data_IF_165408953360
#
_entry.id   IF_165408953360
#
_cell.length_a   1.000
_cell.length_b   1.000
_cell.length_c   1.000
_cell.angle_alpha   90.00
_cell.angle_beta   90.00
_cell.angle_gamma   90.00
#
_symmetry.space_group_name_H-M   'P 1'
#
loop_
_entity.id
_entity.type
_entity.pdbx_description
1 polymer ?
#
# COMPACT_ATOMS: atom_id res chain seq x y z
N UNK A 1 8.75 -16.76 20.37
CA UNK A 1 8.68 -15.52 20.78
C UNK A 1 8.23 -14.62 19.62
N UNK A 2 7.42 -13.64 19.80
CA UNK A 2 6.51 -12.79 18.80
C UNK A 2 7.91 -12.43 17.89
N UNK A 3 8.14 -12.51 16.52
CA UNK A 3 8.93 -11.71 15.15
C UNK A 3 8.39 -10.45 15.25
N UNK A 4 9.00 -9.59 15.74
CA UNK A 4 8.81 -8.26 15.14
C UNK A 4 9.34 -8.05 13.99
N UNK A 5 8.01 -7.68 12.80
CA UNK A 5 8.39 -7.36 11.37
C UNK A 5 8.31 -5.67 11.49
N UNK A 6 9.01 -4.73 10.81
CA UNK A 6 9.10 -3.51 10.79
C UNK A 6 8.32 -3.32 9.55
N UNK A 7 7.33 -2.22 9.61
CA UNK A 7 6.32 -1.77 8.47
C UNK A 7 6.49 -0.46 8.55
N UNK A 8 5.39 0.31 7.72
CA UNK A 8 5.33 1.67 7.47
C UNK A 8 3.77 1.86 7.99
N UNK A 9 3.38 2.94 8.49
CA UNK A 9 1.65 3.07 8.87
C UNK A 9 1.60 4.92 8.36
N UNK A 10 0.95 4.87 7.29
CA UNK A 10 0.78 6.28 6.45
C UNK A 10 -0.29 6.81 7.03
N UNK A 11 -0.74 7.85 8.02
CA UNK A 11 -1.63 8.59 8.75
C UNK A 11 -1.50 9.73 8.10
N UNK A 12 -2.92 10.52 8.21
CA UNK A 12 -3.19 12.14 7.92
C UNK A 12 -3.50 12.00 6.40
N UNK A 13 -4.31 13.05 6.13
CA UNK A 13 -4.92 13.61 4.87
C UNK A 13 -4.07 13.93 3.96
N UNK A 14 -3.10 14.65 4.11
CA UNK A 14 -2.05 14.48 3.38
C UNK A 14 -1.41 13.62 2.04
N UNK A 15 -0.35 13.81 1.01
CA UNK A 15 0.09 12.50 -0.01
C UNK A 15 1.97 12.40 0.83
N UNK A 16 2.15 11.40 0.76
CA UNK A 16 3.39 10.47 0.64
C UNK A 16 3.90 10.13 -0.33
N UNK A 17 5.08 10.19 -0.60
CA UNK A 17 5.52 10.04 -2.05
C UNK A 17 6.84 9.07 -2.39
N UNK A 18 7.15 7.79 -2.35
CA UNK A 18 7.88 6.97 -1.88
C UNK A 18 8.27 6.69 -3.47
N UNK A 19 10.14 7.22 -3.26
CA UNK A 19 10.48 6.90 -4.82
C UNK A 19 11.25 5.69 -4.68
N UNK A 20 11.82 5.41 -3.62
CA UNK A 20 12.78 4.36 -3.06
C UNK A 20 12.06 2.87 -3.17
N UNK A 21 12.75 1.82 -3.31
CA UNK A 21 12.00 0.09 -2.92
C UNK A 21 12.33 0.48 -1.64
N UNK A 22 10.92 -0.24 -1.07
CA UNK A 22 10.56 -1.00 0.33
C UNK A 22 11.14 -2.52 0.23
N UNK A 23 12.11 -2.90 0.83
CA UNK A 23 13.09 -3.88 1.48
C UNK A 23 12.03 -4.56 2.83
N UNK A 24 11.65 -3.64 3.70
CA UNK A 24 11.18 -4.18 5.02
C UNK A 24 10.19 -5.46 4.58
N UNK A 25 9.69 -6.07 5.68
CA UNK A 25 8.55 -7.61 5.64
C UNK A 25 7.38 -7.30 5.88
N UNK A 26 7.29 -6.15 6.88
CA UNK A 26 6.67 -6.22 7.80
C UNK A 26 5.59 -5.25 6.80
N UNK A 27 3.84 -4.99 7.11
CA UNK A 27 3.06 -4.74 7.14
C UNK A 27 3.17 -3.04 6.49
N UNK A 28 2.76 -2.53 5.44
CA UNK A 28 2.25 -1.41 4.81
C UNK A 28 1.23 -1.09 5.58
N UNK A 29 0.87 -0.12 6.20
CA UNK A 29 -0.70 0.15 6.07
C UNK A 29 -1.10 2.14 6.24
N UNK A 30 -1.94 2.04 5.13
CA UNK A 30 -2.64 3.38 4.59
C UNK A 30 -3.91 3.67 5.46
N UNK A 31 -3.61 4.51 6.18
CA UNK A 31 -4.82 4.37 7.36
C UNK A 31 -5.25 5.94 7.10
N UNK A 32 -4.67 6.86 6.26
CA UNK A 32 -5.64 8.06 5.56
C UNK A 32 -4.77 8.67 4.60
N UNK A 33 -5.40 9.58 4.20
CA UNK A 33 -4.60 10.18 2.84
C UNK A 33 -3.99 9.13 1.68
N UNK A 34 -3.16 9.96 1.19
CA UNK A 34 -2.45 8.89 -0.17
C UNK A 34 -0.75 8.18 -0.03
N UNK A 35 -1.04 7.51 -0.03
CA UNK A 35 0.76 7.07 -0.52
C UNK A 35 0.58 6.54 -1.83
N UNK A 36 1.92 7.81 -2.40
CA UNK A 36 2.22 6.94 -3.83
C UNK A 36 3.70 6.25 -3.88
N UNK A 37 3.66 5.26 -4.47
CA UNK A 37 4.68 3.91 -4.47
C UNK A 37 5.32 4.46 -6.23
N UNK A 38 6.35 4.80 -6.22
CA UNK A 38 7.01 5.03 -7.47
C UNK A 38 8.12 4.04 -7.73
N UNK A 39 8.68 3.52 -6.57
CA UNK A 39 9.44 2.14 -6.46
C UNK A 39 8.59 1.17 -6.26
N UNK A 40 9.94 -0.18 -5.54
CA UNK A 40 9.37 -0.85 -5.98
C UNK A 40 8.70 -1.70 -4.26
N UNK A 41 7.58 -2.20 -3.86
CA UNK A 41 7.04 -2.60 -2.44
C UNK A 41 6.67 -4.54 -2.97
N UNK A 42 7.56 -5.10 -3.32
CA UNK A 42 7.65 -6.52 -3.30
C UNK A 42 7.48 -7.66 -2.21
N UNK A 43 8.04 -7.08 -0.87
CA UNK A 43 8.37 -7.81 -0.09
C UNK A 43 7.03 -7.59 1.43
N UNK A 44 6.61 -6.49 1.04
CA UNK A 44 5.80 -5.92 2.08
C UNK A 44 4.30 -5.97 1.26
N UNK A 45 3.20 -6.53 2.43
CA UNK A 45 1.84 -6.36 1.91
C UNK A 45 0.82 -5.14 2.28
N UNK A 46 0.76 -4.22 1.56
CA UNK A 46 0.15 -3.37 1.35
C UNK A 46 -1.69 -3.17 2.01
N UNK A 47 -2.26 -2.49 2.78
CA UNK A 47 -3.26 -2.78 3.46
C UNK A 47 -3.78 -1.03 3.39
N UNK A 48 -5.11 -1.19 2.34
CA UNK A 48 -5.31 0.40 2.20
C UNK A 48 -7.04 0.47 2.81
N UNK A 49 -6.85 1.07 3.86
CA UNK A 49 -8.28 1.37 5.01
C UNK A 49 -9.37 2.55 4.00
N UNK A 50 -10.68 2.34 4.51
CA UNK A 50 -11.05 3.19 4.42
C UNK A 50 -10.77 5.12 4.73
N UNK A 51 -11.67 5.58 3.38
CA UNK A 51 -10.20 7.06 3.66
C UNK A 51 -9.38 7.67 3.41
N UNK A 52 -8.43 6.23 2.60
CA UNK A 52 -7.32 6.20 1.84
C UNK A 52 -7.39 5.85 0.77
N UNK A 53 -6.08 6.48 0.10
CA UNK A 53 -6.20 5.98 -1.69
C UNK A 53 -4.44 5.74 -1.42
N UNK A 54 -3.97 4.29 -2.58
CA UNK A 54 -2.99 3.85 -2.56
C UNK A 54 -2.67 4.17 -4.29
N UNK A 55 -1.80 4.87 -4.21
CA UNK A 55 -1.11 5.12 -5.87
C UNK A 55 0.06 4.57 -6.44
N UNK A 56 0.27 3.47 -7.17
CA UNK A 56 1.16 2.47 -7.54
C UNK A 56 1.77 2.96 -9.06
N UNK A 57 3.00 3.76 -9.39
CA UNK A 57 3.41 4.01 -10.50
C UNK A 57 4.62 3.19 -10.96
N UNK A 58 5.19 2.44 -9.43
CA UNK A 58 5.87 1.36 -9.56
C UNK A 58 5.74 -0.15 -9.73
N UNK A 59 6.17 -0.72 -8.45
CA UNK A 59 5.32 -2.28 -8.45
C UNK A 59 4.89 -2.61 -6.80
N UNK A 60 4.07 -3.67 -6.48
CA UNK A 60 3.52 -3.83 -5.31
C UNK A 60 2.88 -5.08 -5.61
N UNK A 61 3.64 -6.60 -4.52
CA UNK A 61 2.96 -7.48 -4.79
C UNK A 61 2.02 -7.84 -4.37
N UNK A 62 1.43 -7.38 -2.77
CA UNK A 62 0.11 -7.57 -2.80
C UNK A 62 -0.35 -6.61 -2.22
N UNK A 63 -1.68 -6.14 -2.42
CA UNK A 63 -2.44 -4.88 -2.20
C UNK A 63 -3.74 -5.52 -1.26
N UNK A 64 -4.36 -4.87 -0.23
CA UNK A 64 -5.45 -5.48 0.73
C UNK A 64 -6.12 -3.95 0.70
N UNK A 65 -7.54 -4.14 0.13
CA UNK A 65 -8.48 -2.72 -0.25
C UNK A 65 -9.44 -3.32 1.44
N UNK A 66 -9.47 -2.83 2.46
CA UNK A 66 -10.22 -2.84 3.21
C UNK A 66 -10.94 -1.37 2.77
N UNK A 67 -12.02 -1.06 2.35
CA UNK A 67 -12.80 0.23 2.31
C UNK A 67 -12.10 0.94 1.33
N UNK A 68 -10.34 1.04 1.18
CA UNK A 68 -9.75 2.04 0.36
C UNK A 68 -9.68 2.01 -1.16
N UNK A 69 -9.11 3.15 -1.64
CA UNK A 69 -9.27 3.16 -3.36
C UNK A 69 -7.14 2.45 -3.40
N UNK A 70 -7.48 1.83 -4.86
CA UNK A 70 -5.84 1.38 -5.71
C UNK A 70 -6.54 2.52 -7.05
N UNK A 71 -5.29 3.23 -7.49
CA UNK A 71 -5.05 4.38 -8.36
C UNK A 71 -3.23 3.55 -9.23
N UNK A 72 -3.36 3.17 -9.92
CA UNK A 72 -2.44 2.26 -11.12
C UNK A 72 -2.14 4.04 -11.91
N UNK A 73 -0.91 4.12 -11.78
CA UNK A 73 -0.29 5.18 -12.86
C UNK A 73 0.35 4.29 -13.91
N UNK A 74 1.45 4.90 -14.86
CA UNK A 74 1.64 4.23 -15.76
C UNK A 74 3.27 3.60 -15.79
N UNK A 75 2.46 2.36 -16.44
CA UNK A 75 3.81 1.33 -16.07
C UNK A 75 3.38 0.45 -14.65
N UNK A 76 2.57 0.87 -13.99
CA UNK A 76 2.13 0.07 -12.62
C UNK A 76 1.79 -1.22 -12.49
N UNK A 77 2.61 -2.11 -11.75
CA UNK A 77 2.66 -3.77 -11.87
C UNK A 77 2.03 -4.32 -10.29
N UNK A 78 1.11 -4.53 -10.29
CA UNK A 78 0.30 -4.68 -8.65
C UNK A 78 0.27 -6.62 -9.84
N UNK A 79 0.80 -7.39 -8.63
CA UNK A 79 0.57 -8.97 -8.70
C UNK A 79 -0.96 -9.42 -8.45
N UNK A 80 -0.88 -8.90 -6.70
CA UNK A 80 -2.53 -9.69 -6.16
C UNK A 80 -3.13 -8.29 -5.77
N UNK A 81 -4.50 -8.48 -5.83
CA UNK A 81 -5.10 -7.14 -5.01
C UNK A 81 -6.24 -8.54 -4.26
N UNK A 82 -6.80 -8.07 -3.14
CA UNK A 82 -7.74 -8.60 -2.78
C UNK A 82 -8.73 -7.59 -1.69
N UNK A 83 -9.76 -7.65 -2.55
CA UNK A 83 -10.73 -6.71 -2.04
C UNK A 83 -11.70 -7.46 -1.11
N UNK A 84 -11.74 -6.75 0.31
CA UNK A 84 -13.03 -7.17 1.25
C UNK A 84 -14.07 -6.87 0.03
N UNK A 85 -15.02 -8.16 -0.18
CA UNK A 85 -16.50 -7.82 -0.60
C UNK A 85 -17.49 -7.04 0.31
N UNK A 86 -17.35 -6.85 0.87
CA UNK A 86 -18.33 -5.91 2.15
C UNK A 86 -18.41 -4.83 2.13
N UNK A 87 -17.56 -4.42 1.49
CA UNK A 87 -17.88 -2.94 1.18
C UNK A 87 -17.91 -2.03 -0.32
N UNK A 88 -19.33 -2.47 -0.64
CA UNK A 88 -19.72 -2.00 -2.23
C UNK A 88 -20.03 -0.49 -2.20
#
# INVERSE_FOLDING_TARGET
>A
TATHLPGLRKAGGASLTLTGNLYYEGPTQVLEGTLVIKGKALKTEITVYEGATLEVHGSAAVVKLAGGKLVLGEGAKVGKVIADPSVS
#
